data_IF_913496134652
#
_entry.id   IF_913496134652
#
_cell.length_a   1.000
_cell.length_b   1.000
_cell.length_c   1.000
_cell.angle_alpha   90.00
_cell.angle_beta   90.00
_cell.angle_gamma   90.00
#
_symmetry.space_group_name_H-M   'P 1'
#
loop_
_entity.id
_entity.type
_entity.pdbx_description
1 polymer ?
#
# COMPACT_ATOMS: atom_id res chain seq x y z
N UNK A 1 16.86 11.44 10.36
CA UNK A 1 17.82 10.55 10.90
C UNK A 1 16.60 9.11 9.86
N UNK A 2 15.51 8.86 10.42
CA UNK A 2 14.70 7.66 9.88
C UNK A 2 14.55 7.29 8.51
N UNK A 3 14.61 8.46 7.64
CA UNK A 3 13.73 8.74 6.42
C UNK A 3 15.26 8.26 5.42
N UNK A 4 16.55 9.01 5.65
CA UNK A 4 17.62 8.87 4.97
C UNK A 4 17.81 7.12 4.99
N UNK A 5 18.07 6.40 6.51
CA UNK A 5 18.32 5.01 6.57
C UNK A 5 17.31 4.53 5.66
N UNK A 6 16.24 4.69 5.55
CA UNK A 6 14.74 4.17 4.78
C UNK A 6 14.76 3.97 3.60
N UNK A 7 15.09 4.97 3.09
CA UNK A 7 15.69 5.38 1.27
C UNK A 7 16.93 4.30 0.94
N UNK A 8 17.74 4.64 1.60
CA UNK A 8 19.30 3.90 1.41
C UNK A 8 19.12 2.52 1.86
N UNK A 9 18.55 1.86 2.60
CA UNK A 9 18.88 0.42 3.44
C UNK A 9 17.25 -0.37 2.87
N UNK A 10 15.68 0.01 3.57
CA UNK A 10 15.02 -0.42 3.31
C UNK A 10 14.10 -0.32 2.37
N UNK A 11 13.92 0.50 0.96
CA UNK A 11 13.19 0.65 0.46
C UNK A 11 13.62 0.03 -0.59
N UNK A 12 15.73 0.00 -0.71
CA UNK A 12 15.83 -0.91 -2.19
C UNK A 12 15.64 -2.24 -1.83
N UNK A 13 15.65 -2.84 -0.62
CA UNK A 13 15.43 -4.47 -0.38
C UNK A 13 14.14 -4.43 -0.93
N UNK A 14 12.77 -3.62 -0.57
CA UNK A 14 11.60 -4.05 -1.24
C UNK A 14 11.45 -3.79 -2.51
N UNK A 15 12.00 -3.16 -3.11
CA UNK A 15 12.17 -3.12 -4.79
C UNK A 15 12.94 -4.52 -5.38
N UNK A 16 13.57 -4.40 -4.52
CA UNK A 16 14.46 -6.02 -5.31
C UNK A 16 13.54 -6.90 -5.30
N UNK A 17 13.15 -7.19 -3.94
CA UNK A 17 12.01 -8.23 -3.67
C UNK A 17 10.91 -8.28 -4.88
N UNK A 18 10.68 -6.60 -5.62
CA UNK A 18 9.26 -7.05 -6.22
C UNK A 18 10.38 -7.89 -7.87
N UNK A 19 11.22 -7.31 -8.05
CA UNK A 19 12.07 -7.01 -9.61
C UNK A 19 12.43 -8.77 -9.48
N UNK A 20 12.32 -9.43 -8.55
CA UNK A 20 13.35 -10.79 -8.40
C UNK A 20 11.65 -11.64 -8.72
N UNK A 21 10.99 -11.53 -8.23
CA UNK A 21 9.50 -11.84 -8.27
C UNK A 21 9.39 -12.28 -10.01
N UNK A 22 9.48 -13.39 -10.26
CA UNK A 22 9.57 -14.27 -11.53
C UNK A 22 9.12 -15.50 -11.49
N UNK A 23 8.95 -16.77 -13.00
CA UNK A 23 8.35 -17.55 -12.70
C UNK A 23 9.51 -18.71 -11.64
N UNK A 24 10.64 -18.25 -11.96
CA UNK A 24 12.26 -18.61 -11.20
C UNK A 24 12.08 -18.83 -9.54
N UNK A 25 11.49 -17.09 -9.83
CA UNK A 25 11.51 -17.12 -8.19
C UNK A 25 11.27 -17.76 -7.03
N UNK A 26 10.06 -19.02 -7.42
CA UNK A 26 9.67 -20.03 -6.33
C UNK A 26 11.48 -20.70 -6.23
N UNK A 27 11.92 -21.00 -6.94
CA UNK A 27 12.83 -21.71 -6.87
C UNK A 27 14.55 -21.07 -6.29
N UNK A 28 14.33 -19.79 -6.36
CA UNK A 28 15.39 -19.31 -6.07
C UNK A 28 15.99 -19.03 -4.26
N UNK A 29 16.70 -19.44 -3.85
CA UNK A 29 17.05 -19.32 -2.74
C UNK A 29 17.51 -17.92 -1.91
N UNK A 30 17.89 -16.97 -2.77
CA UNK A 30 17.88 -15.70 -3.01
C UNK A 30 16.74 -15.11 -2.50
N UNK A 31 15.74 -14.88 -3.53
CA UNK A 31 14.62 -14.47 -3.34
C UNK A 31 13.71 -15.04 -2.06
N UNK A 32 13.68 -16.20 -2.09
CA UNK A 32 12.96 -16.60 -0.92
C UNK A 32 13.22 -15.85 0.60
N UNK A 33 14.99 -16.42 0.92
CA UNK A 33 15.41 -15.41 1.72
C UNK A 33 15.15 -13.90 1.78
N UNK A 34 15.47 -13.11 0.50
CA UNK A 34 14.78 -12.17 1.09
C UNK A 34 13.52 -11.61 1.34
N UNK A 35 12.57 -12.53 0.85
CA UNK A 35 11.02 -12.30 1.53
C UNK A 35 11.04 -12.56 2.65
N UNK A 36 11.27 -13.89 3.20
CA UNK A 36 11.59 -13.83 4.70
C UNK A 36 12.11 -12.88 5.35
N UNK A 37 13.47 -11.83 5.55
CA UNK A 37 13.89 -11.05 5.91
C UNK A 37 12.63 -9.64 5.77
N UNK A 38 12.25 -9.80 4.95
CA UNK A 38 11.39 -8.48 4.78
C UNK A 38 10.23 -8.95 5.62
N UNK A 39 9.49 -9.96 5.48
CA UNK A 39 8.31 -10.12 5.92
C UNK A 39 8.16 -10.60 7.14
N UNK A 40 9.18 -11.68 7.85
CA UNK A 40 8.91 -11.59 9.16
C UNK A 40 9.49 -10.97 9.86
N UNK A 41 10.81 -9.50 9.62
CA UNK A 41 11.28 -8.77 10.52
C UNK A 41 10.83 -7.21 10.18
N UNK A 42 11.40 -7.30 8.83
CA UNK A 42 11.40 -5.18 8.42
C UNK A 42 9.58 -5.17 8.76
N UNK A 43 9.21 -5.97 7.42
CA UNK A 43 7.79 -5.47 7.35
C UNK A 43 7.07 -5.21 9.05
N UNK A 44 7.08 -5.96 9.42
CA UNK A 44 6.69 -6.03 11.19
C UNK A 44 7.28 -4.51 12.18
N UNK A 45 8.95 -4.54 12.23
CA UNK A 45 9.30 -4.29 12.33
C UNK A 45 8.64 -2.31 12.25
N UNK A 46 8.16 -2.11 11.31
CA UNK A 46 7.93 -0.78 10.38
C UNK A 46 6.41 -0.50 11.05
N UNK A 47 5.49 -1.75 11.06
CA UNK A 47 4.48 -1.90 11.23
C UNK A 47 4.16 -1.53 12.44
N UNK A 48 5.29 -1.89 13.23
CA UNK A 48 4.87 -1.82 14.93
C UNK A 48 5.18 0.29 14.91
N UNK A 49 6.13 0.48 14.12
CA UNK A 49 6.50 2.02 14.07
C UNK A 49 6.06 2.84 13.36
N UNK A 50 4.77 2.53 12.76
CA UNK A 50 3.91 3.23 11.62
C UNK A 50 4.17 4.96 11.93
N UNK A 51 3.81 5.15 13.16
CA UNK A 51 3.80 6.44 13.49
C UNK A 51 5.04 7.30 13.07
N UNK A 52 6.60 6.76 12.60
CA UNK A 52 7.54 7.52 12.23
C UNK A 52 7.41 8.40 10.30
N UNK A 53 6.38 7.66 10.30
CA UNK A 53 5.97 8.01 8.62
C UNK A 53 4.84 9.08 9.39
N UNK A 54 4.32 9.75 10.25
CA UNK A 54 2.93 10.75 10.12
C UNK A 54 4.05 11.71 10.18
N UNK A 55 2.87 13.01 9.90
CA UNK A 55 3.52 15.08 8.87
C UNK A 55 5.07 14.45 8.50
N UNK A 56 5.30 13.30 7.69
CA UNK A 56 6.25 13.61 6.72
C UNK A 56 6.29 13.58 5.06
N UNK A 57 5.52 14.98 5.01
CA UNK A 57 4.84 15.44 3.74
C UNK A 57 6.24 15.98 3.08
N UNK A 58 7.16 16.60 3.79
CA UNK A 58 8.22 16.49 3.03
C UNK A 58 8.94 15.80 2.63
N UNK A 59 8.81 14.62 2.95
CA UNK A 59 9.40 12.67 2.34
C UNK A 59 8.56 12.26 1.46
N UNK A 60 7.32 13.29 0.93
CA UNK A 60 6.21 12.87 -0.03
C UNK A 60 6.70 11.61 -1.44
N UNK A 61 7.38 12.12 -2.24
CA UNK A 61 8.30 11.09 -3.37
C UNK A 61 8.89 9.44 -3.18
N UNK A 62 9.49 9.42 -1.70
CA UNK A 62 9.74 8.60 -1.00
C UNK A 62 8.92 7.50 -0.41
N UNK A 63 7.70 8.20 0.50
CA UNK A 63 6.22 7.79 0.79
C UNK A 63 5.69 7.31 -0.42
N UNK A 64 5.51 8.13 -1.52
CA UNK A 64 4.85 6.98 -2.85
C UNK A 64 5.16 6.15 -3.27
N UNK A 65 6.63 6.07 -2.91
CA UNK A 65 7.50 5.21 -3.80
C UNK A 65 7.18 3.63 -3.52
N UNK A 66 7.88 3.82 -1.91
CA UNK A 66 7.07 3.07 -0.66
C UNK A 66 5.95 2.20 -1.11
N UNK A 67 4.47 3.23 -0.66
CA UNK A 67 2.83 2.63 -0.96
C UNK A 67 3.19 1.97 -2.31
N UNK A 68 3.83 2.75 -3.53
CA UNK A 68 3.21 1.89 -4.88
C UNK A 68 4.24 0.50 -4.76
N UNK A 69 5.49 0.24 -4.17
CA UNK A 69 6.43 -0.71 -3.76
C UNK A 69 5.28 -2.17 -3.15
N UNK A 70 4.97 -1.47 -1.74
CA UNK A 70 4.60 -2.49 -1.11
C UNK A 70 3.08 -2.81 -1.43
N UNK A 71 2.33 -1.84 -2.03
CA UNK A 71 1.00 -2.59 -2.87
C UNK A 71 1.38 -4.29 -3.95
N UNK A 72 2.69 -3.22 -4.50
CA UNK A 72 2.91 -4.65 -5.45
C UNK A 72 3.24 -5.79 -5.01
N UNK A 73 4.22 -5.47 -3.84
CA UNK A 73 4.99 -6.63 -2.69
C UNK A 73 3.56 -7.72 -2.78
N UNK A 74 2.54 -7.31 -2.38
CA UNK A 74 1.39 -7.80 -2.26
C UNK A 74 0.81 -9.11 -3.05
N UNK A 75 1.09 -8.93 -4.36
CA UNK A 75 0.69 -9.72 -5.13
C UNK A 75 2.10 -10.60 -5.98
N UNK A 76 3.24 -10.76 -5.37
CA UNK A 76 4.10 -11.36 -5.52
C UNK A 76 3.69 -12.97 -5.37
N UNK A 77 4.37 -14.22 -6.52
CA UNK A 77 3.80 -15.10 -6.70
C UNK A 77 4.64 -16.24 -5.31
N UNK A 78 5.83 -15.67 -5.63
CA UNK A 78 6.94 -15.99 -4.64
C UNK A 78 6.64 -15.92 -2.61
N UNK A 79 5.51 -15.54 -2.18
CA UNK A 79 4.89 -14.89 -0.76
C UNK A 79 4.04 -15.92 -0.38
N UNK A 80 4.18 -16.98 0.31
CA UNK A 80 3.02 -17.42 1.25
C UNK A 80 2.16 -16.56 1.82
N UNK A 81 1.39 -16.79 2.33
CA UNK A 81 0.05 -16.31 3.04
C UNK A 81 0.26 -15.17 4.07
N UNK A 82 1.41 -16.12 5.16
CA UNK A 82 1.32 -15.18 6.00
C UNK A 82 2.24 -14.55 5.90
N UNK A 83 3.13 -14.13 4.48
CA UNK A 83 4.42 -13.15 4.52
C UNK A 83 3.19 -11.88 3.27
N UNK A 84 2.40 -12.34 3.21
CA UNK A 84 1.29 -11.36 2.44
C UNK A 84 0.42 -10.75 3.16
N UNK A 85 -0.07 -11.35 4.51
CA UNK A 85 -0.53 -10.57 5.94
C UNK A 85 0.62 -9.64 6.58
N UNK A 86 1.99 -10.09 6.75
CA UNK A 86 2.81 -9.25 7.09
C UNK A 86 2.86 -7.79 6.03
N UNK A 87 3.07 -8.28 4.90
CA UNK A 87 2.63 -6.64 4.07
C UNK A 87 1.54 -6.22 3.71
N UNK A 88 0.14 -6.67 3.56
CA UNK A 88 -0.82 -6.23 3.97
C UNK A 88 -1.20 -4.77 5.35
N UNK A 89 -0.63 -5.89 6.12
CA UNK A 89 -0.60 -5.07 7.71
C UNK A 89 0.43 -4.06 7.53
N UNK A 90 1.33 -4.05 7.03
CA UNK A 90 2.48 -2.96 7.09
C UNK A 90 1.66 -1.62 6.17
N UNK A 91 0.91 -2.22 5.03
CA UNK A 91 0.54 -1.40 3.91
C UNK A 91 -0.82 -0.98 4.58
N UNK A 92 -1.49 -1.49 5.80
CA UNK A 92 -2.87 -0.42 6.34
C UNK A 92 -1.69 0.44 6.87
N UNK A 93 -0.97 -0.05 8.29
CA UNK A 93 -0.29 0.32 8.91
C UNK A 93 0.27 2.49 8.20
N UNK A 94 1.22 1.83 7.12
CA UNK A 94 1.36 3.34 6.79
C UNK A 94 0.23 3.89 6.18
N UNK A 95 -0.61 3.30 5.37
CA UNK A 95 -1.99 4.13 4.93
C UNK A 95 -2.79 4.67 5.61
N UNK A 96 -2.47 4.53 6.90
CA UNK A 96 -2.72 5.23 8.01
C UNK A 96 -2.43 6.43 8.86
N UNK A 97 -0.77 6.51 8.37
CA UNK A 97 0.04 7.61 9.24
C UNK A 97 -0.19 8.88 7.85
N UNK A 98 -0.46 8.44 6.90
CA UNK A 98 0.02 9.42 5.52
C UNK A 98 -1.67 10.58 5.30
N UNK A 99 -1.60 11.61 5.01
CA UNK A 99 -2.70 12.40 4.40
C UNK A 99 -3.45 12.37 3.34
N UNK A 100 -4.89 12.26 2.98
CA UNK A 100 -5.54 11.70 1.93
C UNK A 100 -4.68 12.30 0.51
N UNK A 101 -4.05 13.08 0.51
CA UNK A 101 -3.92 13.50 -0.74
C UNK A 101 -2.95 12.95 -1.68
N UNK A 102 -2.03 12.20 -0.35
CA UNK A 102 -0.80 11.37 -0.60
C UNK A 102 -1.53 9.72 -1.10
N UNK A 103 -2.57 9.38 -0.86
CA UNK A 103 -3.02 8.19 -1.06
C UNK A 103 -3.74 8.50 -2.28
N UNK A 104 -3.78 9.23 -3.00
CA UNK A 104 -4.33 9.10 -3.88
C UNK A 104 -3.94 8.96 -5.43
N UNK A 105 -2.80 8.75 -5.61
CA UNK A 105 -2.08 7.71 -6.82
C UNK A 105 -2.33 6.68 -6.13
N UNK A 106 -2.32 6.23 -5.19
CA UNK A 106 -2.49 4.40 -4.97
C UNK A 106 -3.85 4.37 -5.62
N UNK A 107 -4.79 5.14 -4.99
CA UNK A 107 -6.45 4.94 -5.03
C UNK A 107 -6.39 4.49 -6.45
N UNK A 108 -6.08 5.84 -7.72
CA UNK A 108 -6.26 5.67 -8.59
C UNK A 108 -5.56 3.93 -9.49
N UNK A 109 -4.61 3.88 -9.22
CA UNK A 109 -4.08 2.16 -9.24
C UNK A 109 -4.95 0.95 -9.09
N UNK A 110 -5.39 1.26 -7.64
CA UNK A 110 -6.15 0.44 -7.15
C UNK A 110 -7.53 0.36 -7.40
N UNK A 111 -8.07 0.89 -8.17
CA UNK A 111 -9.47 1.42 -9.44
C UNK A 111 -9.25 0.79 -10.11
N UNK A 112 -7.80 1.02 -11.00
CA UNK A 112 -7.84 0.27 -12.11
C UNK A 112 -7.47 -1.05 -11.72
N UNK A 113 -6.76 -1.35 -10.84
CA UNK A 113 -6.11 -3.13 -10.77
C UNK A 113 -8.02 -4.06 -10.39
N UNK A 114 -8.81 -3.10 -9.85
CA UNK A 114 -10.08 -3.91 -9.15
C UNK A 114 -10.77 -3.96 -10.79
N UNK A 115 -10.39 -3.04 -11.16
CA UNK A 115 -11.40 -3.24 -13.03
C UNK A 115 -11.04 -4.24 -13.65
N UNK A 116 -9.75 -5.04 -13.60
CA UNK A 116 -8.73 -5.32 -14.41
C UNK A 116 -8.92 -6.99 -13.57
N UNK A 117 -9.01 -7.21 -12.64
CA UNK A 117 -8.78 -8.38 -11.62
C UNK A 117 -9.94 -9.34 -11.38
N UNK A 118 -9.91 -10.57 -11.94
CA UNK A 118 -10.59 -11.99 -10.98
C UNK A 118 -10.07 -12.70 -9.96
N UNK A 119 -9.38 -12.19 -9.56
CA UNK A 119 -8.48 -12.81 -8.00
C UNK A 119 -8.10 -12.07 -7.57
N UNK A 120 -8.49 -11.84 -6.20
CA UNK A 120 -7.84 -11.14 -4.85
C UNK A 120 -8.07 -9.91 -4.50
N UNK A 121 -9.66 -9.08 -4.53
CA UNK A 121 -9.55 -7.38 -3.95
C UNK A 121 -9.47 -7.64 -2.88
N UNK A 122 -8.93 -8.94 -1.70
CA UNK A 122 -9.49 -8.83 -0.35
C UNK A 122 -8.46 -7.44 0.32
N UNK A 123 -6.72 -7.49 -0.30
CA UNK A 123 -6.69 -6.19 0.16
C UNK A 123 -6.36 -4.76 -0.17
N UNK A 124 -7.13 -5.05 -1.12
CA UNK A 124 -6.95 -3.82 -1.96
C UNK A 124 -8.50 -2.95 -0.91
N UNK A 125 -9.63 -3.74 -1.12
CA UNK A 125 -10.34 -3.25 -0.24
C UNK A 125 -10.28 -3.03 1.35
N UNK A 126 -9.70 -3.73 2.03
CA UNK A 126 -9.24 -3.46 3.36
C UNK A 126 -8.24 -2.34 3.17
N UNK A 127 -7.36 -1.70 2.62
CA UNK A 127 -6.70 -0.45 2.51
C UNK A 127 -8.03 1.07 2.22
N UNK A 128 -9.17 0.40 0.97
CA UNK A 128 -10.10 1.43 0.81
C UNK A 128 -10.97 1.60 2.20
N UNK A 129 -11.54 0.78 2.72
CA UNK A 129 -12.25 1.05 3.66
C UNK A 129 -11.73 1.33 5.34
N UNK A 130 -10.31 1.35 5.67
CA UNK A 130 -9.80 2.03 6.58
C UNK A 130 -9.22 2.99 6.08
N UNK A 131 -9.21 3.60 4.96
CA UNK A 131 -9.21 5.17 4.60
C UNK A 131 -10.14 5.94 4.51
N UNK A 132 -11.38 5.78 3.97
CA UNK A 132 -12.61 6.13 3.50
C UNK A 132 -13.46 5.87 5.28
N UNK A 133 -13.06 5.55 6.19
CA UNK A 133 -13.43 5.61 7.60
C UNK A 133 -12.65 6.22 8.22
N UNK A 134 -10.74 6.62 8.38
CA UNK A 134 -10.67 7.59 8.94
C UNK A 134 -10.78 8.72 8.27
N UNK A 135 -10.49 8.97 7.02
CA UNK A 135 -10.97 9.90 6.23
C UNK A 135 -12.38 10.50 6.01
N UNK A 136 -13.60 10.31 6.51
CA UNK A 136 -14.88 10.56 6.17
C UNK A 136 -15.30 11.68 5.71
N UNK A 137 -15.00 12.64 7.12
CA UNK A 137 -15.20 14.04 7.38
C UNK A 137 -14.54 14.91 6.26
N UNK A 138 -13.22 13.92 5.70
CA UNK A 138 -12.45 14.98 4.96
C UNK A 138 -12.86 14.95 3.60
N UNK A 139 -13.66 13.96 3.10
CA UNK A 139 -14.62 13.37 1.88
C UNK A 139 -15.74 14.42 1.86
N UNK A 140 -16.07 14.27 3.21
CA UNK A 140 -17.88 14.60 3.44
C UNK A 140 -17.31 16.50 3.76
N UNK A 141 -17.47 16.74 4.92
CA UNK A 141 -17.37 18.13 5.48
C UNK A 141 -16.66 19.13 5.65
N UNK A 142 -15.13 18.23 5.06
CA UNK A 142 -14.08 18.78 6.01
C UNK A 142 -13.57 18.14 7.35
N UNK A 143 -12.44 18.62 7.81
CA UNK A 143 -11.82 18.16 8.89
C UNK A 143 -10.16 19.34 9.15
N UNK A 144 -9.61 19.13 9.80
CA UNK A 144 -8.00 19.39 10.32
C UNK A 144 -7.41 19.08 9.01
N UNK A 145 -7.54 18.06 8.19
CA UNK A 145 -6.42 17.86 7.34
C UNK A 145 -7.08 18.75 5.58
N UNK A 146 -7.96 19.83 5.78
CA UNK A 146 -8.76 20.26 4.90
C UNK A 146 -9.96 19.44 4.33
N UNK A 147 -10.61 19.68 3.32
CA UNK A 147 -11.41 19.12 2.27
C UNK A 147 -10.86 18.43 1.08
N UNK A 148 -11.57 17.30 0.83
CA UNK A 148 -11.07 16.73 -0.20
C UNK A 148 -11.83 18.02 -1.94
N UNK A 149 -10.87 17.54 -2.16
CA UNK A 149 -11.02 18.12 -3.98
C UNK A 149 -11.77 17.51 -4.64
N UNK A 150 -13.07 18.42 -5.78
CA UNK A 150 -13.31 17.51 -6.43
C UNK A 150 -12.76 15.88 -7.35
N UNK A 151 -11.56 16.53 -7.49
CA UNK A 151 -10.79 14.98 -8.00
C UNK A 151 -11.19 14.06 -7.42
N UNK A 152 -10.63 14.98 -6.24
CA UNK A 152 -10.59 13.34 -4.84
C UNK A 152 -11.80 12.71 -4.88
N UNK A 153 -13.01 13.68 -4.71
CA UNK A 153 -14.15 12.81 -4.45
C UNK A 153 -14.94 12.31 -6.19
N UNK A 154 -14.46 12.58 -6.91
CA UNK A 154 -14.28 11.34 -8.31
C UNK A 154 -13.99 10.71 -8.13
N UNK A 155 -13.03 10.39 -8.08
CA UNK A 155 -12.19 9.17 -7.81
C UNK A 155 -12.48 8.03 -6.90
N UNK A 156 -12.77 8.87 -5.47
CA UNK A 156 -13.95 7.96 -4.42
C UNK A 156 -14.94 7.26 -5.17
N UNK A 157 -15.57 7.78 -6.14
CA UNK A 157 -16.70 7.83 -6.59
C UNK A 157 -16.74 6.65 -8.02
N UNK A 158 -15.78 6.66 -8.50
CA UNK A 158 -15.00 5.91 -9.07
C UNK A 158 -14.99 4.58 -8.65
N UNK A 159 -14.03 4.46 -7.74
CA UNK A 159 -13.78 3.72 -7.07
C UNK A 159 -14.61 2.62 -6.01
N UNK A 160 -15.78 3.12 -6.05
CA UNK A 160 -17.14 2.61 -5.74
C UNK A 160 -17.89 1.82 -6.79
N UNK A 161 -18.02 2.46 -7.49
CA UNK A 161 -18.31 2.05 -8.59
C UNK A 161 -17.73 0.61 -9.41
N UNK A 162 -16.22 0.66 -9.49
CA UNK A 162 -15.25 -0.69 -9.47
C UNK A 162 -15.62 -1.87 -8.82
N UNK A 163 -15.50 -1.34 -7.50
CA UNK A 163 -15.97 -2.22 -6.23
C UNK A 163 -17.12 -2.94 -6.77
N UNK A 164 -18.77 -1.97 -7.12
CA UNK A 164 -19.81 -2.87 -7.22
C UNK A 164 -19.78 -3.47 -8.48
N UNK A 165 -19.66 -2.98 -9.71
CA UNK A 165 -19.24 -3.96 -10.91
C UNK A 165 -18.53 -5.16 -11.02
N UNK A 166 -17.41 -5.04 -9.94
CA UNK A 166 -16.86 -6.33 -9.90
C UNK A 166 -17.34 -7.50 -8.81
N UNK A 167 -18.38 -6.59 -8.06
CA UNK A 167 -19.12 -7.89 -7.30
C UNK A 167 -20.85 -8.28 -7.67
N UNK A 168 -20.84 -7.59 -9.06
CA UNK A 168 -21.97 -8.05 -9.99
C UNK A 168 -21.55 -9.34 -10.71
N UNK A 169 -20.63 -9.48 -10.96
CA UNK A 169 -20.38 -10.44 -11.81
C UNK A 169 -19.41 -11.64 -11.71
#
# INVERSE_FOLDING_TARGET
MFFNFFEQSFLPDLRAATMMDSPRALESDTALALNRYLCNAVLPLLSNHSHFFADAEHHAPLLDATLHTVYRMNRLRSLTKNQRDAVSDFLVALSRELPPTMMVKLLRKVIADIQQMSDNVLVPLRIITLHYERCNKYYGSGNSLGAASETEKRLSMLLFYAIFDSSLL
#
